data_IF_967728172409
#
_entry.id   IF_967728172409
#
_cell.length_a   1.000
_cell.length_b   1.000
_cell.length_c   1.000
_cell.angle_alpha   90.00
_cell.angle_beta   90.00
_cell.angle_gamma   90.00
#
_symmetry.space_group_name_H-M   'P 1'
#
loop_
_entity.id
_entity.type
_entity.pdbx_description
1 polymer ?
#
# COMPACT_ATOMS: atom_id res chain seq x y z
N UNK A 1 -3.64 40.37 -16.95
CA UNK A 1 -3.18 41.75 -17.21
C UNK A 1 -3.67 42.13 -18.50
N UNK A 2 -3.66 43.67 -19.30
CA UNK A 2 -3.08 43.98 -20.04
C UNK A 2 -3.80 44.84 -20.39
N UNK A 3 -5.34 45.20 -21.14
CA UNK A 3 -6.21 45.89 -21.99
C UNK A 3 -5.69 47.26 -21.23
N UNK A 4 -6.30 47.71 -20.02
CA UNK A 4 -6.74 48.72 -19.50
C UNK A 4 -5.32 49.40 -19.13
N UNK A 5 -4.26 48.82 -18.48
CA UNK A 5 -3.02 48.87 -18.10
C UNK A 5 -2.22 49.49 -19.17
N UNK A 6 -1.96 48.71 -20.18
CA UNK A 6 -1.22 49.15 -21.53
C UNK A 6 -1.83 50.62 -21.91
N UNK A 7 -3.23 50.81 -21.58
CA UNK A 7 -3.68 52.02 -22.19
C UNK A 7 -3.96 53.46 -21.48
N UNK A 8 -3.66 52.78 -19.94
CA UNK A 8 -3.67 53.94 -18.96
C UNK A 8 -2.66 54.41 -18.12
N UNK A 9 -1.92 53.61 -18.15
CA UNK A 9 0.01 53.37 -17.92
C UNK A 9 -0.22 53.46 -16.28
N UNK A 10 -1.47 52.95 -15.72
CA UNK A 10 -1.71 52.59 -14.47
C UNK A 10 -1.96 51.37 -14.19
N UNK A 11 -0.94 50.67 -13.32
CA UNK A 11 -1.30 49.37 -12.63
C UNK A 11 -2.69 49.08 -11.79
N UNK A 12 -3.25 48.34 -12.53
CA UNK A 12 -4.53 47.72 -11.76
C UNK A 12 -4.85 46.92 -10.68
N UNK A 13 -5.93 47.05 -9.98
CA UNK A 13 -5.20 46.55 -8.02
C UNK A 13 -6.59 46.24 -8.04
N UNK A 14 -7.86 46.07 -9.04
CA UNK A 14 -9.02 45.78 -8.98
C UNK A 14 -8.97 44.20 -8.57
N UNK A 15 -8.39 43.61 -8.33
CA UNK A 15 -8.10 41.87 -8.20
C UNK A 15 -8.27 42.04 -6.87
N UNK A 16 -7.51 42.97 -5.89
CA UNK A 16 -7.12 42.73 -4.59
C UNK A 16 -9.25 42.83 -3.57
N UNK A 17 -9.97 43.38 -4.00
CA UNK A 17 -11.41 43.54 -3.76
C UNK A 17 -11.75 42.02 -4.18
N UNK A 18 -10.82 41.27 -4.98
CA UNK A 18 -11.59 39.65 -5.01
C UNK A 18 -11.12 39.02 -4.09
N UNK A 19 -10.28 39.03 -3.44
CA UNK A 19 -8.72 38.47 -2.74
C UNK A 19 -9.54 37.86 -1.43
N UNK A 20 -11.14 38.65 -0.97
CA UNK A 20 -11.64 37.41 0.43
C UNK A 20 -12.20 36.70 0.06
N UNK A 21 -13.02 36.85 -1.08
CA UNK A 21 -13.75 35.87 -1.94
C UNK A 21 -12.85 34.59 -2.09
N UNK A 22 -11.73 34.64 -2.94
CA UNK A 22 -11.40 33.86 -2.91
C UNK A 22 -10.31 33.08 -1.83
N UNK A 23 -10.27 33.82 -1.00
CA UNK A 23 -9.10 33.50 0.48
C UNK A 23 -10.47 32.72 1.08
N UNK A 24 -11.86 33.07 1.18
CA UNK A 24 -12.82 32.47 2.09
C UNK A 24 -13.21 31.15 1.11
N UNK A 25 -12.95 31.02 0.08
CA UNK A 25 -13.50 29.77 -1.08
C UNK A 25 -12.15 28.49 -0.54
N UNK A 26 -10.71 29.40 -0.78
CA UNK A 26 -9.49 28.09 -0.36
C UNK A 26 -9.55 27.79 1.10
N UNK A 27 -10.03 28.58 2.31
CA UNK A 27 -10.19 27.96 3.45
C UNK A 27 -11.17 26.92 3.70
N UNK A 28 -12.55 27.24 3.00
CA UNK A 28 -13.45 26.06 3.23
C UNK A 28 -13.12 24.76 2.19
N UNK A 29 -12.52 25.03 1.55
CA UNK A 29 -12.00 23.77 1.01
C UNK A 29 -10.98 23.24 1.86
N UNK A 30 -9.82 23.97 2.50
CA UNK A 30 -8.42 23.26 2.80
C UNK A 30 -9.18 22.80 4.42
N UNK A 31 -10.03 23.36 5.02
CA UNK A 31 -11.07 22.96 6.69
C UNK A 31 -11.99 21.45 6.17
N UNK A 32 -12.32 21.66 5.41
CA UNK A 32 -12.80 20.60 5.13
C UNK A 32 -12.13 19.42 4.87
N UNK A 33 -10.88 19.40 4.56
CA UNK A 33 -9.73 18.18 3.82
C UNK A 33 -9.00 17.78 5.43
N UNK A 34 -9.03 18.78 6.40
CA UNK A 34 -8.77 18.67 7.97
C UNK A 34 -9.63 17.90 8.51
N UNK A 35 -11.10 18.19 8.39
CA UNK A 35 -11.94 17.67 8.85
C UNK A 35 -12.15 15.96 8.73
N UNK A 36 -12.07 15.99 7.31
CA UNK A 36 -11.90 14.45 6.59
C UNK A 36 -10.73 13.53 6.94
N UNK A 37 -10.09 14.25 7.61
CA UNK A 37 -8.43 13.30 8.18
C UNK A 37 -8.82 12.37 9.27
N UNK A 38 -9.16 11.31 9.03
CA UNK A 38 -8.75 10.18 10.21
C UNK A 38 -7.88 10.49 10.66
N UNK A 39 -7.93 10.24 11.63
CA UNK A 39 -6.38 10.04 12.60
C UNK A 39 -5.78 8.43 12.31
N UNK A 40 -4.77 7.94 11.87
CA UNK A 40 -4.32 6.59 11.94
C UNK A 40 -4.13 6.15 13.42
N UNK A 41 -5.00 4.91 13.21
CA UNK A 41 -4.70 4.38 14.63
C UNK A 41 -3.77 4.38 15.18
N UNK A 42 -2.77 4.12 16.40
CA UNK A 42 -1.40 4.32 17.17
C UNK A 42 -0.94 3.13 17.30
N UNK A 43 -1.80 1.53 16.49
CA UNK A 43 -1.73 0.38 16.67
C UNK A 43 -1.74 -0.02 15.47
N UNK A 44 -1.76 -0.82 14.78
CA UNK A 44 -1.51 -1.56 13.55
C UNK A 44 -2.76 -2.48 13.64
N UNK A 45 -3.43 -2.55 12.42
CA UNK A 45 -4.61 -3.42 12.25
C UNK A 45 -4.90 -4.50 11.87
N UNK A 46 -4.87 -5.76 12.56
CA UNK A 46 -4.68 -7.54 12.15
C UNK A 46 -6.03 -7.81 11.82
N UNK A 47 -6.63 -8.57 11.14
CA UNK A 47 -7.91 -9.33 11.15
C UNK A 47 -7.34 -10.61 11.19
N UNK A 48 -8.25 -11.94 12.13
CA UNK A 48 -8.08 -13.15 12.18
C UNK A 48 -6.43 -13.70 12.55
N UNK A 49 -6.22 -14.58 11.66
CA UNK A 49 -4.99 -15.05 12.03
C UNK A 49 -3.66 -14.37 11.23
N UNK A 50 -3.97 -12.80 10.63
CA UNK A 50 -2.92 -11.89 10.36
C UNK A 50 -2.66 -11.75 11.83
N UNK A 51 -3.21 -11.23 12.66
CA UNK A 51 -2.74 -11.35 13.91
C UNK A 51 -1.66 -11.71 14.45
N UNK A 52 -1.33 -12.78 14.19
CA UNK A 52 -0.02 -13.84 14.84
C UNK A 52 1.30 -13.49 13.42
N UNK A 53 1.82 -12.84 14.00
CA UNK A 53 3.40 -12.63 13.26
C UNK A 53 4.00 -13.68 12.83
N UNK A 54 4.44 -13.76 11.54
CA UNK A 54 5.29 -14.92 10.87
C UNK A 54 6.65 -14.34 11.49
N UNK A 55 7.58 -15.53 12.37
CA UNK A 55 8.80 -15.12 12.22
C UNK A 55 9.91 -14.61 11.25
N UNK A 56 11.24 -14.02 11.12
CA UNK A 56 12.47 -13.71 10.65
C UNK A 56 12.65 -15.15 9.88
N UNK A 57 12.96 -15.51 8.67
CA UNK A 57 13.10 -16.46 7.90
C UNK A 57 12.20 -17.55 7.99
N UNK A 58 11.38 -17.05 8.03
CA UNK A 58 10.62 -18.75 7.69
C UNK A 58 10.37 -18.45 5.97
N UNK A 59 9.97 -19.81 5.79
CA UNK A 59 10.02 -20.07 4.33
C UNK A 59 8.75 -20.12 3.74
N UNK A 60 8.28 -19.23 2.62
CA UNK A 60 7.02 -18.67 2.70
C UNK A 60 6.79 -18.86 0.68
N UNK A 61 5.96 -19.00 0.23
CA UNK A 61 5.63 -18.44 -0.75
C UNK A 61 4.53 -17.47 -1.22
N UNK A 62 4.74 -16.33 -2.20
CA UNK A 62 4.18 -15.58 -2.48
C UNK A 62 3.08 -15.82 -3.11
N UNK A 63 1.62 -14.95 -3.40
CA UNK A 63 0.71 -15.79 -4.28
C UNK A 63 1.12 -14.47 -5.82
N UNK A 64 0.76 -14.87 -6.90
CA UNK A 64 0.83 -14.44 -7.82
C UNK A 64 0.06 -13.13 -8.06
N UNK A 65 0.30 -12.42 -8.33
CA UNK A 65 -0.97 -11.48 -9.13
C UNK A 65 -1.51 -12.45 -10.50
N UNK A 66 -2.83 -12.57 -10.32
CA UNK A 66 -3.74 -13.18 -11.65
C UNK A 66 -4.42 -11.77 -12.30
N UNK A 67 -4.13 -11.38 -13.28
CA UNK A 67 -4.34 -10.47 -14.05
C UNK A 67 -5.90 -10.49 -15.22
N UNK A 68 -6.02 -11.55 -14.96
CA UNK A 68 -6.79 -12.56 -15.83
C UNK A 68 -8.33 -12.50 -15.81
N UNK A 69 -8.59 -12.41 -14.51
CA UNK A 69 -9.99 -12.45 -13.62
C UNK A 69 -10.07 -11.55 -12.81
N UNK A 70 -11.48 -10.59 -12.70
CA UNK A 70 -11.50 -9.46 -12.18
C UNK A 70 -12.58 -10.20 -10.77
N UNK A 71 -12.23 -11.52 -10.28
CA UNK A 71 -12.61 -12.25 -9.31
C UNK A 71 -11.74 -12.54 -8.50
N UNK A 72 -11.59 -12.02 -7.15
CA UNK A 72 -11.07 -12.61 -5.99
C UNK A 72 -12.09 -13.86 -5.62
N UNK A 73 -11.00 -15.00 -5.89
CA UNK A 73 -11.29 -16.70 -5.48
C UNK A 73 -10.97 -16.15 -3.92
N UNK A 74 -12.32 -17.27 -3.44
CA UNK A 74 -12.13 -17.13 -1.92
C UNK A 74 -11.67 -18.51 -1.73
N UNK A 75 -11.24 -18.50 -0.53
CA UNK A 75 -10.21 -20.04 -0.16
C UNK A 75 -9.16 -20.13 0.37
N UNK A 76 -8.68 -21.12 0.89
CA UNK A 76 -7.35 -21.57 1.58
C UNK A 76 -6.67 -22.05 0.22
N UNK A 77 -5.48 -21.56 -0.31
CA UNK A 77 -4.86 -22.50 -1.13
C UNK A 77 -4.49 -24.05 -1.03
N UNK A 78 -4.04 -24.81 -2.02
CA UNK A 78 -3.50 -25.59 -1.53
C UNK A 78 -1.86 -25.45 -2.34
N UNK A 79 -1.28 -26.74 -1.49
CA UNK A 79 0.48 -26.79 -1.75
C UNK A 79 0.05 -26.91 -3.40
N UNK A 80 1.11 -26.25 -4.31
CA UNK A 80 1.33 -26.68 -5.25
C UNK A 80 0.17 -25.76 -6.71
N UNK A 81 -0.47 -24.80 -5.99
CA UNK A 81 -1.15 -24.02 -6.87
C UNK A 81 -0.78 -22.90 -7.41
N UNK A 82 -1.05 -23.23 -8.46
CA UNK A 82 -0.70 -22.06 -9.82
C UNK A 82 -0.62 -20.95 -10.25
N UNK A 83 -1.57 -20.25 -8.91
CA UNK A 83 -1.30 -18.81 -8.69
C UNK A 83 -0.27 -18.94 -7.26
N UNK A 84 0.54 -19.85 -6.93
CA UNK A 84 1.25 -19.32 -5.88
C UNK A 84 3.10 -19.48 -6.91
N UNK A 85 4.13 -18.81 -6.35
CA UNK A 85 4.91 -18.58 -7.01
C UNK A 85 5.73 -19.95 -6.53
N UNK A 86 6.48 -20.78 -7.81
CA UNK A 86 7.06 -21.63 -7.79
C UNK A 86 8.72 -21.63 -6.68
N UNK A 87 9.00 -20.25 -6.50
CA UNK A 87 10.14 -19.80 -5.89
C UNK A 87 10.01 -19.94 -4.26
N UNK A 88 10.89 -20.42 -3.38
CA UNK A 88 10.35 -20.46 -1.86
C UNK A 88 11.16 -19.14 -1.92
N UNK A 89 10.80 -18.79 -0.49
CA UNK A 89 11.65 -17.48 -0.31
C UNK A 89 11.68 -16.97 1.18
N UNK A 90 12.56 -16.52 1.89
CA UNK A 90 12.17 -16.05 3.22
C UNK A 90 11.87 -14.60 3.65
N UNK A 91 11.70 -14.82 5.08
CA UNK A 91 10.88 -13.05 5.03
C UNK A 91 12.04 -12.94 5.76
N UNK A 92 12.85 -11.61 5.39
CA UNK A 92 13.95 -11.05 5.75
C UNK A 92 14.05 -10.28 6.91
N UNK A 93 12.25 -8.97 6.96
CA UNK A 93 12.09 -7.97 7.43
C UNK A 93 10.38 -8.34 7.80
N UNK A 94 10.17 -7.64 8.98
CA UNK A 94 8.83 -7.30 8.90
C UNK A 94 8.83 -5.41 9.42
N UNK A 95 7.79 -5.04 8.66
CA UNK A 95 7.21 -4.12 8.86
C UNK A 95 5.65 -3.39 9.22
N UNK A 96 5.88 -2.82 10.72
CA UNK A 96 4.86 -2.86 11.44
C UNK A 96 4.20 -1.07 11.69
N UNK A 97 3.40 -0.80 10.90
CA UNK A 97 2.88 0.79 10.62
C UNK A 97 1.69 1.06 11.54
N UNK A 98 1.21 2.11 12.13
CA UNK A 98 0.26 2.53 12.92
C UNK A 98 -0.94 2.34 11.85
N UNK A 99 -2.30 1.80 11.92
CA UNK A 99 -3.28 1.53 10.66
C UNK A 99 -2.73 1.16 10.03
N UNK A 100 -1.93 0.09 9.82
CA UNK A 100 -1.41 -0.85 8.60
C UNK A 100 -1.75 -1.86 9.31
N UNK A 101 -1.63 -2.93 8.04
CA UNK A 101 -1.08 -4.82 8.71
C UNK A 101 0.10 -4.76 8.65
N UNK A 102 0.33 -5.84 9.37
CA UNK A 102 1.74 -6.11 9.25
C UNK A 102 2.20 -6.85 7.85
N UNK A 103 3.50 -5.84 7.43
CA UNK A 103 4.08 -6.29 6.50
C UNK A 103 5.27 -7.16 6.50
N UNK A 104 5.83 -7.74 5.17
CA UNK A 104 6.80 -8.72 5.71
C UNK A 104 7.56 -8.88 4.07
N UNK A 105 8.73 -8.11 4.30
CA UNK A 105 9.84 -7.76 3.26
C UNK A 105 10.37 -9.46 2.83
N UNK A 106 10.34 -9.73 1.78
CA UNK A 106 10.82 -10.93 1.26
C UNK A 106 12.12 -11.06 0.48
N UNK A 107 13.22 -11.85 0.40
CA UNK A 107 14.11 -12.00 -0.20
C UNK A 107 13.74 -12.43 -1.98
N UNK A 108 14.80 -12.03 -2.52
CA UNK A 108 14.39 -11.91 -4.17
C UNK A 108 15.63 -12.25 -4.84
N UNK A 109 15.89 -13.89 -4.42
CA UNK A 109 17.25 -13.87 -4.87
C UNK A 109 18.68 -13.17 -4.91
N UNK A 110 19.40 -12.85 -5.96
CA UNK A 110 20.85 -12.25 -6.18
C UNK A 110 20.46 -11.11 -6.79
N UNK A 111 19.61 -10.42 -6.95
CA UNK A 111 18.91 -9.35 -6.92
C UNK A 111 18.35 -8.99 -5.82
N UNK A 112 18.91 -7.56 -5.29
CA UNK A 112 17.96 -6.83 -3.81
C UNK A 112 17.12 -6.31 -3.83
N UNK A 113 15.92 -6.94 -4.61
CA UNK A 113 14.34 -6.62 -4.78
C UNK A 113 13.34 -6.97 -3.54
N UNK A 114 13.67 -6.17 -3.35
CA UNK A 114 12.32 -6.58 -2.04
C UNK A 114 10.93 -6.16 -2.45
N UNK A 115 10.34 -7.48 -2.20
CA UNK A 115 8.87 -7.48 -2.23
C UNK A 115 8.27 -7.60 -0.75
N UNK A 116 7.51 -6.38 -0.68
CA UNK A 116 6.85 -5.97 0.26
C UNK A 116 5.11 -6.41 0.07
N UNK A 117 4.63 -7.86 1.01
CA UNK A 117 3.82 -8.51 0.84
C UNK A 117 2.96 -8.31 2.01
N UNK A 118 1.50 -8.30 2.00
CA UNK A 118 0.96 -8.92 3.68
C UNK A 118 0.93 -10.56 3.93
N UNK A 119 0.64 -10.90 5.19
CA UNK A 119 0.29 -12.09 5.43
C UNK A 119 -0.77 -13.01 4.38
N UNK A 120 -1.69 -12.28 4.27
CA UNK A 120 -3.06 -13.19 3.48
C UNK A 120 -2.65 -13.36 1.96
N UNK A 121 -1.32 -12.99 1.87
CA UNK A 121 -0.38 -13.05 0.18
C UNK A 121 0.60 -13.91 0.34
N UNK A 122 0.50 -14.55 1.35
CA UNK A 122 1.95 -15.56 1.87
C UNK A 122 1.33 -17.23 1.94
N UNK A 123 1.89 -17.97 1.81
CA UNK A 123 2.01 -19.28 2.25
C UNK A 123 2.71 -19.65 2.82
N UNK A 124 2.51 -20.03 4.08
CA UNK A 124 3.82 -20.60 4.83
C UNK A 124 4.02 -22.23 3.89
N UNK A 125 5.68 -22.44 4.43
CA UNK A 125 5.81 -24.07 3.39
C UNK A 125 5.90 -24.90 4.94
N UNK A 126 5.53 -25.95 5.08
CA UNK A 126 5.90 -26.73 6.06
C UNK A 126 7.38 -27.14 5.87
N UNK A 127 8.16 -27.68 6.87
CA UNK A 127 9.47 -28.70 5.94
C UNK A 127 8.91 -30.08 5.53
N UNK A 128 7.79 -30.35 5.84
CA UNK A 128 7.44 -32.15 5.55
C UNK A 128 6.91 -32.01 4.02
N UNK A 129 6.83 -30.65 3.47
CA UNK A 129 6.64 -30.02 1.85
C UNK A 129 7.79 -29.92 0.93
N UNK A 130 9.02 -30.09 1.39
CA UNK A 130 9.94 -30.22 0.91
C UNK A 130 10.35 -31.31 -0.24
N UNK A 131 9.67 -32.74 0.31
CA UNK A 131 10.38 -33.70 -0.55
C UNK A 131 9.17 -34.42 -1.59
N UNK A 132 8.65 -33.31 -1.72
CA UNK A 132 7.44 -33.82 -3.37
C UNK A 132 7.58 -33.20 -4.89
N UNK A 133 8.93 -32.07 -4.47
CA UNK A 133 9.47 -31.38 -5.58
C UNK A 133 10.98 -31.27 -6.54
N UNK A 134 11.50 -32.85 -5.99
CA UNK A 134 12.55 -32.89 -7.08
C UNK A 134 12.16 -34.31 -7.84
N UNK A 135 11.47 -34.08 -8.87
CA UNK A 135 11.05 -35.00 -9.61
C UNK A 135 11.49 -34.13 -10.92
#
# INVERSE_FOLDING_TARGET
MTAEEILTGAVSKDWIDDLPLVIKAMNKKFNRIKKDMKLLSDIPVCEGDSCQLLEMGTKVRAILDDYTTDKRLHGKFRAGDIKLSPEVRYIKKIILKPGFSPMYLLNKGENDGLDLVTKNQLQVINPDEENQIQV
#
